data_IF_917001624722
#
_entry.id   IF_917001624722
#
_cell.length_a   1.000
_cell.length_b   1.000
_cell.length_c   1.000
_cell.angle_alpha   90.00
_cell.angle_beta   90.00
_cell.angle_gamma   90.00
#
_symmetry.space_group_name_H-M   'P 1'
#
loop_
_entity.id
_entity.type
_entity.pdbx_description
1 polymer ?
#
# COMPACT_ATOMS: atom_id res chain seq x y z
N UNK A 1 7.75 -36.54 -14.60
CA UNK A 1 8.32 -35.41 -14.48
C UNK A 1 7.19 -34.37 -14.19
N UNK A 2 7.13 -34.24 -12.51
CA UNK A 2 6.32 -33.37 -11.84
C UNK A 2 7.47 -32.10 -11.88
N UNK A 3 6.32 -31.34 -12.86
CA UNK A 3 6.56 -29.43 -12.27
C UNK A 3 6.07 -29.08 -11.28
N UNK A 4 6.99 -28.42 -10.15
CA UNK A 4 6.27 -28.20 -9.07
C UNK A 4 5.80 -26.95 -9.67
N UNK A 5 4.33 -26.27 -9.16
CA UNK A 5 3.70 -25.48 -9.36
C UNK A 5 4.50 -24.24 -9.06
N UNK A 6 4.54 -23.41 -10.40
CA UNK A 6 4.81 -21.72 -9.58
C UNK A 6 3.74 -21.55 -9.04
N UNK A 7 4.44 -21.19 -8.10
CA UNK A 7 3.66 -20.52 -6.58
C UNK A 7 3.48 -18.67 -7.46
N UNK A 8 2.45 -18.55 -8.07
CA UNK A 8 2.67 -17.18 -8.77
C UNK A 8 2.10 -16.01 -7.78
N UNK A 9 2.48 -16.16 -6.03
CA UNK A 9 2.10 -15.69 -5.14
C UNK A 9 2.78 -15.16 -4.32
N UNK A 10 3.41 -13.94 -4.32
CA UNK A 10 4.21 -13.82 -2.94
C UNK A 10 3.88 -14.21 -1.63
N UNK A 11 4.55 -14.36 -0.72
CA UNK A 11 4.61 -14.63 0.33
C UNK A 11 4.08 -13.73 1.40
N UNK A 12 3.53 -13.33 2.34
CA UNK A 12 3.50 -11.86 2.76
C UNK A 12 4.87 -11.38 3.56
N UNK A 13 4.94 -10.41 3.45
CA UNK A 13 6.42 -9.40 3.94
C UNK A 13 6.62 -9.54 5.40
N UNK A 14 7.80 -9.11 6.02
CA UNK A 14 7.70 -8.82 7.36
C UNK A 14 7.68 -7.80 7.62
N UNK A 15 6.46 -7.17 8.45
CA UNK A 15 6.37 -5.78 9.31
C UNK A 15 7.36 -4.97 9.75
N UNK A 16 7.15 -3.95 8.82
CA UNK A 16 8.39 -2.86 9.16
C UNK A 16 7.81 -1.27 10.17
N UNK A 17 6.63 -1.49 10.55
CA UNK A 17 6.33 -0.82 11.84
C UNK A 17 4.90 -1.23 12.32
N UNK A 18 3.73 0.29 12.88
CA UNK A 18 2.40 -0.33 13.59
C UNK A 18 1.46 -0.50 12.12
N UNK A 19 1.87 0.33 11.13
CA UNK A 19 0.65 0.03 10.03
C UNK A 19 0.74 -1.40 9.80
N UNK A 20 2.14 -1.90 9.08
CA UNK A 20 2.25 -2.99 8.60
C UNK A 20 2.30 -4.01 9.60
N UNK A 21 2.11 -4.10 10.47
CA UNK A 21 2.14 -5.28 11.35
C UNK A 21 0.35 -4.90 11.16
N UNK A 22 -0.07 -4.24 11.46
CA UNK A 22 -1.86 -4.24 12.16
C UNK A 22 -2.03 -4.49 10.42
N UNK A 23 -1.90 -4.72 9.49
CA UNK A 23 -2.49 -5.36 8.15
C UNK A 23 -2.01 -6.44 7.90
N UNK A 24 -0.52 -7.20 8.12
CA UNK A 24 -0.01 -7.98 7.85
C UNK A 24 -1.13 -9.08 9.02
N UNK A 25 -1.36 -8.82 10.19
CA UNK A 25 -1.78 -9.46 11.15
C UNK A 25 -3.25 -9.86 10.70
N UNK A 26 -4.08 -8.57 10.23
CA UNK A 26 -5.19 -8.78 9.74
C UNK A 26 -5.57 -9.85 8.38
N UNK A 27 -4.83 -9.83 7.77
CA UNK A 27 -4.41 -10.75 6.63
C UNK A 27 -4.24 -12.08 6.78
N UNK A 28 -4.10 -12.53 8.06
CA UNK A 28 -3.72 -13.90 8.75
C UNK A 28 -5.37 -14.81 9.12
N UNK A 29 -6.08 -13.46 8.93
CA UNK A 29 -7.80 -14.04 8.74
C UNK A 29 -8.54 -13.97 7.58
N UNK A 30 -9.48 -14.76 7.75
CA UNK A 30 -10.68 -14.37 7.18
C UNK A 30 -10.99 -13.31 6.58
N UNK A 31 -11.59 -12.81 5.00
CA UNK A 31 -12.44 -11.20 5.22
C UNK A 31 -13.19 -11.54 5.61
N UNK A 32 -13.79 -10.30 6.50
CA UNK A 32 -15.06 -10.47 7.00
C UNK A 32 -16.23 -9.85 6.18
N UNK A 33 -17.68 -10.59 5.71
CA UNK A 33 -18.49 -10.90 4.62
C UNK A 33 -19.55 -9.92 4.84
N UNK A 34 -19.89 -8.92 6.31
CA UNK A 34 -20.90 -8.62 7.35
C UNK A 34 -20.02 -7.78 8.19
N UNK A 35 -19.20 -7.21 8.50
CA UNK A 35 -18.73 -6.20 9.10
C UNK A 35 -17.78 -5.36 8.98
N UNK A 36 -17.31 -4.40 8.61
CA UNK A 36 -16.40 -2.90 8.94
C UNK A 36 -15.42 -2.78 9.98
N UNK A 37 -14.27 -3.58 9.46
CA UNK A 37 -12.88 -3.95 10.51
C UNK A 37 -12.57 -2.48 10.12
N UNK A 38 -12.60 -1.71 11.16
CA UNK A 38 -11.87 -0.25 10.85
C UNK A 38 -10.29 -0.05 10.99
N UNK A 39 -9.52 -0.47 10.54
CA UNK A 39 -7.98 -0.42 11.08
C UNK A 39 -7.42 0.63 11.89
N UNK A 40 -7.38 0.70 13.22
CA UNK A 40 -6.95 1.44 13.88
C UNK A 40 -5.83 1.54 13.88
N UNK A 41 -4.63 2.24 12.92
CA UNK A 41 -3.59 3.26 12.67
C UNK A 41 -3.65 4.33 12.82
N UNK A 42 -2.98 5.21 13.57
CA UNK A 42 -2.82 6.44 13.28
C UNK A 42 -1.37 6.71 12.41
N UNK A 43 -2.10 7.15 10.85
CA UNK A 43 -1.73 7.86 9.90
C UNK A 43 -1.17 9.17 10.55
N UNK A 44 -1.65 10.11 11.06
CA UNK A 44 -1.18 11.29 11.09
C UNK A 44 -0.20 11.44 11.78
N UNK A 45 0.85 10.69 12.09
CA UNK A 45 2.08 10.77 12.96
C UNK A 45 3.37 10.03 11.75
N UNK A 46 2.61 9.26 10.62
CA UNK A 46 3.57 8.56 9.73
C UNK A 46 4.32 9.52 8.83
N UNK A 47 5.95 9.09 8.60
CA UNK A 47 6.13 9.61 7.48
C UNK A 47 5.92 9.57 6.38
N UNK A 48 5.48 9.80 5.34
CA UNK A 48 4.53 9.42 3.91
C UNK A 48 5.98 8.30 3.16
N UNK A 49 7.13 9.29 3.06
CA UNK A 49 8.03 7.86 2.50
C UNK A 49 8.84 7.05 3.33
N UNK A 50 7.61 6.71 4.83
CA UNK A 50 8.24 5.70 5.42
C UNK A 50 8.30 4.11 5.22
N UNK A 51 9.24 3.61 5.54
CA UNK A 51 8.95 2.31 4.72
C UNK A 51 7.98 1.28 5.56
N UNK A 52 7.40 1.82 6.35
CA UNK A 52 6.40 0.81 7.10
C UNK A 52 4.91 1.83 6.42
N UNK A 53 4.94 2.86 5.82
CA UNK A 53 3.81 3.57 5.32
C UNK A 53 4.06 3.01 3.38
N UNK A 54 5.12 2.83 2.86
CA UNK A 54 4.95 2.57 1.72
C UNK A 54 4.98 0.99 1.64
N UNK A 55 5.66 -0.23 2.34
CA UNK A 55 5.13 -1.55 3.11
C UNK A 55 3.74 -1.64 2.79
N UNK A 56 2.88 -0.80 3.97
CA UNK A 56 1.51 -0.95 3.88
C UNK A 56 0.85 -1.02 2.12
N UNK A 57 1.34 0.29 1.77
CA UNK A 57 0.46 0.74 0.06
C UNK A 57 1.58 -0.65 -0.47
N UNK A 58 2.42 -1.16 -0.69
CA UNK A 58 2.88 -2.16 -1.86
C UNK A 58 1.72 -3.30 -1.26
N UNK A 59 1.69 -3.87 0.19
CA UNK A 59 0.35 -4.94 0.46
C UNK A 59 -0.74 -4.97 -0.09
N UNK A 60 -2.03 -3.37 -0.14
CA UNK A 60 -2.30 -3.05 0.15
C UNK A 60 -2.60 -3.02 -1.54
N UNK A 61 -2.02 -2.69 -3.05
CA UNK A 61 -1.54 -3.10 -4.10
C UNK A 61 -1.97 -4.30 -4.74
N UNK A 62 -0.36 -5.28 -4.23
CA UNK A 62 -0.56 -6.74 -4.20
C UNK A 62 -1.85 -7.48 -4.01
N UNK A 63 -2.60 -6.89 -3.29
CA UNK A 63 -4.19 -7.76 -2.90
C UNK A 63 -4.76 -7.50 -4.16
N UNK A 64 -4.86 -5.90 -4.96
CA UNK A 64 -5.89 -6.20 -5.59
C UNK A 64 -5.12 -6.54 -7.34
N UNK A 65 -3.90 -6.89 -7.42
CA UNK A 65 -3.22 -7.77 -8.47
C UNK A 65 -2.81 -9.00 -8.27
N UNK A 66 -2.33 -9.65 -7.61
CA UNK A 66 -1.74 -11.06 -7.60
C UNK A 66 -2.67 -11.77 -6.17
N UNK A 67 -2.82 -10.96 -5.13
CA UNK A 67 -2.56 -11.37 -4.19
C UNK A 67 -1.62 -11.94 -3.14
N UNK A 68 -1.37 -12.34 -2.16
CA UNK A 68 -0.58 -13.43 -1.23
C UNK A 68 -0.42 -14.99 -1.27
N UNK A 69 -0.13 -15.87 -1.44
CA UNK A 69 0.22 -16.92 -0.92
C UNK A 69 -0.94 -17.40 0.64
N UNK A 70 -2.05 -17.93 0.13
CA UNK A 70 -2.56 -18.23 1.70
C UNK A 70 -3.49 -16.99 2.13
N UNK A 71 -3.61 -16.09 1.14
CA UNK A 71 -4.65 -14.67 1.90
C UNK A 71 -6.09 -15.02 1.23
N UNK A 72 -6.89 -14.31 2.07
CA UNK A 72 -8.61 -14.55 1.30
C UNK A 72 -8.17 -13.47 -0.12
N UNK A 73 -8.98 -13.95 -0.70
CA UNK A 73 -9.37 -12.63 -1.96
C UNK A 73 -9.94 -11.63 -1.26
N UNK A 74 -10.83 -12.14 -0.59
CA UNK A 74 -11.87 -10.93 -0.16
C UNK A 74 -11.43 -10.13 0.33
N UNK A 75 -10.21 -10.03 0.80
CA UNK A 75 -9.49 -9.20 1.71
C UNK A 75 -9.22 -7.68 0.04
N UNK A 76 -9.16 -8.01 -0.80
CA UNK A 76 -9.13 -6.71 -1.87
C UNK A 76 -10.61 -5.95 -1.87
N UNK A 77 -11.73 -6.28 -1.27
CA UNK A 77 -12.83 -5.62 -1.29
C UNK A 77 -13.26 -4.94 -0.35
N UNK A 78 -11.87 -5.21 0.64
CA UNK A 78 -12.69 -4.95 2.25
C UNK A 78 -12.84 -3.53 2.24
N UNK A 79 -13.53 -2.68 2.83
CA UNK A 79 -13.99 -1.72 2.66
C UNK A 79 -12.93 -0.94 3.66
N UNK A 80 -12.33 -1.07 4.97
CA UNK A 80 -11.38 -0.76 6.12
C UNK A 80 -10.26 -1.37 5.40
N UNK A 81 -9.74 -2.11 4.42
CA UNK A 81 -8.48 -1.98 4.29
C UNK A 81 -8.44 -1.19 2.49
N UNK A 82 -9.52 -0.57 2.19
CA UNK A 82 -9.94 0.01 1.05
C UNK A 82 -9.68 1.74 1.66
N UNK A 83 -10.30 1.95 2.58
CA UNK A 83 -10.38 2.94 3.74
C UNK A 83 -9.10 4.13 4.28
N UNK A 84 -7.86 2.51 4.34
CA UNK A 84 -6.80 2.84 4.68
C UNK A 84 -6.18 3.02 3.80
N UNK A 85 -6.11 2.36 2.52
CA UNK A 85 -5.40 2.18 1.24
C UNK A 85 -5.37 4.10 1.04
N UNK A 86 -6.47 4.34 1.01
CA UNK A 86 -6.54 5.93 0.65
C UNK A 86 -5.99 7.02 1.31
N UNK A 87 -6.17 6.93 2.57
CA UNK A 87 -5.80 7.37 3.56
C UNK A 87 -4.03 7.74 3.21
N UNK A 88 -3.41 6.73 2.92
CA UNK A 88 -1.94 6.29 3.11
C UNK A 88 -1.58 6.64 1.32
N UNK A 89 -2.41 6.56 0.44
CA UNK A 89 -2.41 7.28 -0.83
C UNK A 89 -2.35 9.04 -1.60
N UNK A 90 -3.28 9.55 -0.05
CA UNK A 90 -3.81 11.06 0.40
C UNK A 90 -1.82 11.68 0.67
N UNK A 91 -1.72 10.81 1.80
CA UNK A 91 -0.25 11.16 2.64
C UNK A 91 0.67 11.32 1.81
N UNK A 92 0.58 10.31 1.29
CA UNK A 92 1.73 9.95 -0.03
C UNK A 92 1.78 10.94 -0.99
N UNK A 93 0.90 11.03 -1.83
CA UNK A 93 0.62 12.18 -3.16
C UNK A 93 0.90 13.89 -2.43
N UNK A 94 0.12 14.13 -1.22
CA UNK A 94 0.35 15.34 -0.30
C UNK A 94 1.92 15.35 -0.31
N UNK A 95 2.58 14.38 0.28
CA UNK A 95 4.42 14.44 0.42
C UNK A 95 4.96 14.63 -0.78
N UNK A 96 4.52 13.70 -2.05
CA UNK A 96 4.74 14.08 -3.30
C UNK A 96 5.15 15.62 -3.77
N UNK A 97 3.50 16.52 -3.78
CA UNK A 97 3.49 17.44 -3.83
C UNK A 97 4.16 18.32 -3.50
N UNK A 98 4.23 18.24 -2.36
CA UNK A 98 5.30 19.31 -1.44
C UNK A 98 6.31 19.42 -1.83
N UNK A 99 7.05 17.93 -2.01
CA UNK A 99 8.67 18.23 -2.44
C UNK A 99 8.23 18.18 -4.01
N UNK A 100 7.70 18.69 -4.87
CA UNK A 100 7.96 18.75 -6.32
C UNK A 100 7.91 20.62 -6.36
N UNK A 101 6.72 20.87 -5.20
CA UNK A 101 6.24 22.30 -5.56
C UNK A 101 5.25 22.53 -6.41
N UNK A 102 5.13 23.87 -6.92
CA UNK A 102 4.06 24.24 -8.00
C UNK A 102 5.08 24.36 -9.23
N UNK A 103 4.00 23.61 -10.56
CA UNK A 103 4.47 22.92 -11.87
C UNK A 103 4.45 24.19 -12.66
N UNK A 104 4.80 24.60 -13.60
CA UNK A 104 4.48 25.35 -14.52
C UNK A 104 3.18 24.46 -15.68
N UNK A 105 2.69 25.36 -15.85
CA UNK A 105 1.65 24.72 -16.81
C UNK A 105 2.07 24.44 -18.16
N UNK A 106 3.44 25.43 -18.29
CA UNK A 106 3.79 24.86 -19.62
C UNK A 106 5.20 23.99 -19.60
N UNK A 107 5.27 23.69 -18.17
CA UNK A 107 6.50 22.78 -17.99
C UNK A 107 6.26 21.42 -18.51
N UNK A 108 7.53 20.41 -19.59
CA UNK A 108 7.72 19.63 -19.48
C UNK A 108 7.69 18.23 -18.61
N UNK A 109 7.18 17.36 -18.58
CA UNK A 109 7.60 16.25 -17.52
C UNK A 109 8.80 15.88 -17.31
N UNK A 110 9.27 15.93 -18.66
CA UNK A 110 10.91 15.06 -18.97
C UNK A 110 12.51 16.58 -18.34
N UNK A 111 11.32 17.43 -18.42
CA UNK A 111 12.29 18.86 -17.89
C UNK A 111 12.25 18.78 -16.69
N UNK A 112 11.03 18.73 -16.00
CA UNK A 112 11.09 19.15 -14.46
C UNK A 112 11.62 17.70 -14.06
N UNK A 113 11.53 16.36 -14.43
CA UNK A 113 12.41 15.15 -13.89
C UNK A 113 13.97 15.48 -13.95
N UNK A 114 14.56 15.96 -14.76
CA UNK A 114 15.47 16.49 -14.94
C UNK A 114 15.83 17.72 -13.28
N UNK A 115 15.27 18.40 -13.45
CA UNK A 115 15.10 19.46 -12.38
C UNK A 115 15.26 18.61 -11.23
N UNK A 116 14.44 18.09 -11.14
CA UNK A 116 14.37 17.73 -9.48
C UNK A 116 15.33 16.50 -8.93
N UNK A 117 15.71 15.75 -10.58
CA UNK A 117 16.87 14.43 -9.63
C UNK A 117 17.97 15.18 -9.39
N UNK A 118 18.82 14.32 -8.66
CA UNK A 118 20.16 15.47 -8.25
C UNK A 118 20.81 14.02 -8.35
#
# INVERSE_FOLDING_TARGET
MSFAPIALEPALPTARGPLSMAVLDLLTERAPRTHLNRIEASIHDSDPYGIDVQLTLYVCYELHYRGFAGVDDGWEWNPGLLHLRAQLEDAFLSGVQRDVGEIETEAKADSEMERLSI
#
